data_IF_880102595839
#
_entry.id   IF_880102595839
#
_cell.length_a   1.000
_cell.length_b   1.000
_cell.length_c   1.000
_cell.angle_alpha   90.00
_cell.angle_beta   90.00
_cell.angle_gamma   90.00
#
_symmetry.space_group_name_H-M   'P 1'
#
loop_
_entity.id
_entity.type
_entity.pdbx_description
1 polymer ?
#
# COMPACT_ATOMS: atom_id res chain seq x y z
N UNK A 1 -0.28 2.70 -26.89
CA UNK A 1 -1.07 1.69 -26.52
C UNK A 1 -0.94 2.31 -25.27
N UNK A 2 -2.06 3.00 -24.01
CA UNK A 2 -1.98 3.39 -22.76
C UNK A 2 -1.86 2.22 -21.78
N UNK A 3 -1.00 1.90 -21.11
CA UNK A 3 -0.96 0.80 -19.74
C UNK A 3 -2.60 1.59 -19.51
N UNK A 4 -3.91 0.67 -19.21
CA UNK A 4 -4.88 0.78 -18.63
C UNK A 4 -4.58 0.46 -16.73
N UNK A 5 -4.01 1.14 -16.09
CA UNK A 5 -3.57 1.15 -14.98
C UNK A 5 -4.93 0.73 -13.84
N UNK A 6 -5.07 -0.43 -13.63
CA UNK A 6 -5.57 -1.09 -13.15
C UNK A 6 -5.35 -0.74 -11.14
N UNK A 7 -6.21 0.70 -10.65
CA UNK A 7 -6.68 0.63 -9.07
C UNK A 7 -7.34 -0.91 -8.58
N UNK A 8 -6.58 -1.08 -7.40
CA UNK A 8 -6.49 -2.39 -6.64
C UNK A 8 -6.33 -2.17 -5.42
N UNK A 9 -7.37 -2.00 -4.25
CA UNK A 9 -6.80 -2.16 -3.08
C UNK A 9 -6.12 -3.06 -2.94
N UNK A 10 -4.87 -2.88 -1.84
CA UNK A 10 -4.17 -4.14 -0.98
C UNK A 10 -4.57 -4.55 0.02
N UNK A 11 -4.69 -5.70 0.60
CA UNK A 11 -4.79 -5.86 2.33
C UNK A 11 -3.01 -5.94 2.27
N UNK A 12 -2.96 -5.75 3.88
CA UNK A 12 -2.05 -5.58 4.73
C UNK A 12 -1.09 -7.04 4.42
N UNK A 13 -1.49 -7.97 4.58
CA UNK A 13 -1.06 -8.92 4.24
C UNK A 13 -0.48 -9.33 2.83
N UNK A 14 -0.99 -8.91 2.35
CA UNK A 14 -0.69 -8.91 0.35
C UNK A 14 0.51 -7.86 0.28
N UNK A 15 0.88 -7.36 0.65
CA UNK A 15 1.67 -5.68 0.96
C UNK A 15 2.94 -6.87 1.09
N UNK A 16 2.72 -7.09 2.48
CA UNK A 16 3.64 -8.02 3.30
C UNK A 16 4.38 -9.38 2.35
N UNK A 17 3.25 -9.79 1.79
CA UNK A 17 3.81 -10.79 0.87
C UNK A 17 4.81 -10.65 -0.58
N UNK A 18 4.17 -9.62 -0.75
CA UNK A 18 5.34 -8.60 -2.00
C UNK A 18 6.60 -8.19 -1.65
N UNK A 19 6.26 -7.44 -0.18
CA UNK A 19 7.92 -6.80 0.18
C UNK A 19 8.68 -7.87 0.94
N UNK A 20 8.23 -8.84 1.71
CA UNK A 20 9.17 -9.38 2.84
C UNK A 20 10.25 -10.52 1.87
N UNK A 21 9.56 -11.09 0.73
CA UNK A 21 10.69 -11.83 0.27
C UNK A 21 11.76 -11.13 -0.81
N UNK A 22 11.78 -9.77 -0.97
CA UNK A 22 12.43 -8.88 -1.06
C UNK A 22 13.86 -8.36 -0.52
N UNK A 23 13.98 -8.86 0.75
CA UNK A 23 14.34 -7.88 1.58
C UNK A 23 14.12 -7.33 2.67
N UNK A 24 13.11 -6.60 2.20
CA UNK A 24 12.41 -5.65 2.75
C UNK A 24 11.92 -5.71 4.42
N UNK A 25 12.38 -5.17 5.23
CA UNK A 25 11.99 -5.73 6.99
C UNK A 25 10.98 -4.63 6.89
N UNK A 26 9.77 -5.03 7.69
CA UNK A 26 8.85 -3.93 8.07
C UNK A 26 9.04 -3.23 9.34
N UNK A 27 9.13 -1.73 9.17
CA UNK A 27 9.39 -1.04 10.65
C UNK A 27 7.85 -0.75 11.24
N UNK A 28 7.06 -0.14 9.97
CA UNK A 28 5.50 0.60 10.82
C UNK A 28 5.03 0.88 10.13
N UNK A 29 3.38 0.51 10.16
CA UNK A 29 2.38 0.95 9.44
C UNK A 29 1.49 1.75 9.81
N UNK A 30 1.12 3.42 9.11
CA UNK A 30 0.02 4.26 9.37
C UNK A 30 -0.80 3.74 8.74
N UNK A 31 -1.73 4.21 9.47
CA UNK A 31 -3.32 4.15 8.63
C UNK A 31 -4.49 5.33 9.12
N UNK A 32 -4.54 5.79 7.91
CA UNK A 32 -5.35 6.99 8.10
C UNK A 32 -6.86 6.61 7.43
N UNK A 33 -7.64 7.63 7.48
CA UNK A 33 -8.85 8.24 6.65
C UNK A 33 -8.66 8.97 5.86
N UNK A 34 -8.39 9.44 5.08
CA UNK A 34 -8.28 10.54 3.67
C UNK A 34 -9.68 10.42 2.93
N UNK A 35 -9.92 11.69 2.18
CA UNK A 35 -11.21 12.34 1.74
C UNK A 35 -9.89 12.89 0.27
N UNK A 36 -11.11 11.98 -0.66
CA UNK A 36 -10.29 12.00 -2.15
C UNK A 36 -11.37 12.91 -3.43
N UNK A 37 -10.99 13.43 -4.17
CA UNK A 37 -12.28 13.93 -4.86
C UNK A 37 -12.96 13.16 -5.89
N UNK A 38 -11.83 12.11 -5.83
CA UNK A 38 -12.64 10.64 -7.03
C UNK A 38 -13.45 9.64 -6.17
N UNK A 39 -12.48 9.39 -5.05
CA UNK A 39 -13.44 8.57 -4.22
C UNK A 39 -14.04 8.79 -2.87
N UNK A 40 -14.01 9.62 -2.41
CA UNK A 40 -14.70 10.21 -1.33
C UNK A 40 -14.02 9.79 0.09
N UNK A 41 -14.50 9.07 0.69
CA UNK A 41 -13.71 8.84 1.78
C UNK A 41 -12.88 7.41 1.92
N UNK A 42 -11.82 7.49 2.22
CA UNK A 42 -10.80 6.07 2.05
C UNK A 42 -9.99 5.74 3.06
N UNK A 43 -10.05 4.45 3.16
CA UNK A 43 -8.75 3.90 4.19
C UNK A 43 -7.82 3.81 3.57
N UNK A 44 -6.31 4.65 3.94
CA UNK A 44 -5.34 4.97 3.26
C UNK A 44 -4.08 3.84 4.76
N UNK A 45 -3.07 3.30 3.85
CA UNK A 45 -1.89 2.62 4.23
C UNK A 45 -0.91 3.10 4.00
N UNK A 46 0.04 3.33 4.99
CA UNK A 46 1.20 3.80 4.65
C UNK A 46 2.46 2.73 5.36
N UNK A 47 3.33 2.38 4.75
CA UNK A 47 4.42 1.32 5.32
C UNK A 47 5.31 1.89 4.95
N UNK A 48 6.27 1.84 6.13
CA UNK A 48 7.69 2.72 5.94
C UNK A 48 8.55 0.73 6.47
N UNK A 49 9.54 0.31 5.01
CA UNK A 49 10.48 -0.67 5.16
C UNK A 49 11.79 -0.21 5.18
N UNK A 50 12.86 -0.73 5.86
CA UNK A 50 13.78 -1.02 5.42
C UNK A 50 14.69 -2.36 5.10
N UNK A 51 15.30 -1.55 3.84
CA UNK A 51 15.94 -3.10 3.49
C UNK A 51 17.22 -3.45 3.68
N UNK A 52 17.21 -4.70 4.28
CA UNK A 52 18.06 -5.97 4.67
C UNK A 52 19.52 -5.80 3.66
#
# INVERSE_FOLDING_TARGET
MGEKMYSRAYTEKEVLEIFTPLGMNLLRIYREVISTKEFGVELSMKFLFKKL
#
